data_IF_406148691268
#
_entry.id   IF_406148691268
#
_cell.length_a   1.000
_cell.length_b   1.000
_cell.length_c   1.000
_cell.angle_alpha   90.00
_cell.angle_beta   90.00
_cell.angle_gamma   90.00
#
_symmetry.space_group_name_H-M   'P 1'
#
loop_
_entity.id
_entity.type
_entity.pdbx_description
1 polymer ?
#
# COMPACT_ATOMS: atom_id res chain seq x y z
N UNK A 1 2.62 -17.10 4.83
CA UNK A 1 1.69 -16.98 3.38
C UNK A 1 2.39 -16.81 2.08
N UNK A 2 2.26 -17.69 0.99
CA UNK A 2 3.17 -17.72 -0.30
C UNK A 2 3.30 -16.14 -0.32
N UNK A 3 4.22 -15.72 -1.14
CA UNK A 3 4.28 -14.66 -1.94
C UNK A 3 3.01 -14.74 -3.23
N UNK A 4 2.30 -15.98 -3.93
CA UNK A 4 0.91 -16.05 -4.51
C UNK A 4 0.00 -15.91 -4.02
N UNK A 5 -0.19 -16.16 -2.61
CA UNK A 5 -0.78 -15.84 -2.28
C UNK A 5 -1.02 -14.29 -1.18
N UNK A 6 -0.42 -13.40 -1.29
CA UNK A 6 -0.06 -12.18 -0.73
C UNK A 6 -0.42 -11.41 -2.35
N UNK A 7 -0.44 -11.69 -3.36
CA UNK A 7 -0.59 -11.48 -4.53
C UNK A 7 -1.71 -11.05 -5.13
N UNK A 8 -2.37 -12.59 -5.07
CA UNK A 8 -4.14 -12.25 -5.30
C UNK A 8 -4.94 -11.95 -3.71
N UNK A 9 -4.48 -11.64 -2.90
CA UNK A 9 -4.60 -10.56 -1.96
C UNK A 9 -4.55 -9.16 -2.36
N UNK A 10 -3.87 -8.91 -2.61
CA UNK A 10 -3.41 -7.19 -3.12
C UNK A 10 -4.34 -7.13 -4.36
N UNK A 11 -4.38 -8.19 -5.29
CA UNK A 11 -5.17 -7.62 -6.99
C UNK A 11 -6.50 -7.97 -6.29
N UNK A 12 -7.11 -8.38 -5.24
CA UNK A 12 -8.77 -9.07 -5.15
C UNK A 12 -8.88 -7.44 -3.95
N UNK A 13 -7.73 -6.77 -3.56
CA UNK A 13 -8.16 -5.53 -2.49
C UNK A 13 -7.79 -4.43 -3.89
N UNK A 14 -7.40 -4.21 -4.66
CA UNK A 14 -7.17 -3.20 -5.55
C UNK A 14 -8.37 -3.37 -6.90
N UNK A 15 -8.90 -4.49 -7.33
CA UNK A 15 -10.02 -4.88 -7.64
C UNK A 15 -11.18 -4.02 -6.99
N UNK A 16 -11.66 -4.94 -5.24
CA UNK A 16 -12.39 -4.26 -4.65
C UNK A 16 -12.60 -2.72 -4.33
N UNK A 17 -11.31 -2.17 -4.40
CA UNK A 17 -11.02 -0.62 -4.82
C UNK A 17 -11.50 0.14 -5.47
N UNK A 18 -11.05 -0.43 -7.06
CA UNK A 18 -12.01 0.29 -7.94
C UNK A 18 -13.31 -0.13 -8.61
N UNK A 19 -13.71 -1.47 -7.88
CA UNK A 19 -15.39 -1.52 -7.89
C UNK A 19 -16.11 -0.47 -7.27
N UNK A 20 -15.82 -0.10 -5.83
CA UNK A 20 -16.10 0.54 -4.82
C UNK A 20 -16.10 2.19 -5.23
N UNK A 21 -15.21 2.27 -6.47
CA UNK A 21 -14.87 3.59 -6.70
C UNK A 21 -13.70 4.10 -5.71
N UNK A 22 -13.38 3.84 -5.15
CA UNK A 22 -12.45 4.16 -3.96
C UNK A 22 -10.88 4.11 -4.82
N UNK A 23 -10.23 5.51 -4.54
CA UNK A 23 -9.05 5.84 -5.19
C UNK A 23 -7.99 4.75 -4.80
N UNK A 24 -7.07 4.21 -5.22
CA UNK A 24 -6.08 3.62 -4.98
C UNK A 24 -5.17 4.22 -4.94
N UNK A 25 -4.26 4.62 -3.64
CA UNK A 25 -2.93 5.32 -3.79
C UNK A 25 -2.31 4.60 -4.96
N UNK A 26 -1.80 5.94 -6.46
CA UNK A 26 -1.11 5.09 -7.12
C UNK A 26 0.40 5.62 -6.44
N UNK A 27 0.90 6.58 -5.83
CA UNK A 27 2.75 6.65 -5.28
C UNK A 27 3.43 5.17 -5.57
N UNK A 28 4.64 5.24 -5.97
CA UNK A 28 5.27 4.27 -6.26
C UNK A 28 6.05 3.51 -5.24
N UNK A 29 5.70 4.68 -4.31
CA UNK A 29 6.47 4.02 -3.03
C UNK A 29 5.59 2.29 -2.37
N UNK A 30 4.47 3.52 -2.10
CA UNK A 30 3.72 2.40 -2.07
C UNK A 30 3.41 1.17 -2.75
N UNK A 31 3.34 1.44 -3.89
CA UNK A 31 3.51 -0.01 -4.47
C UNK A 31 4.56 -0.36 -4.51
N UNK A 32 5.98 -0.32 -4.59
CA UNK A 32 7.39 -0.65 -4.06
C UNK A 32 6.95 -1.85 -2.76
N UNK A 33 6.31 -1.11 -1.67
CA UNK A 33 6.33 -1.62 -0.69
C UNK A 33 5.57 -2.97 -1.04
N UNK A 34 4.58 -2.53 -1.52
CA UNK A 34 3.75 -4.35 -1.34
C UNK A 34 4.27 -5.07 -2.09
N UNK A 35 5.59 -4.50 -3.24
CA UNK A 35 5.98 -6.02 -4.02
C UNK A 35 6.97 -6.63 -3.15
N UNK A 36 7.76 -6.00 -1.97
CA UNK A 36 8.84 -6.40 -1.15
C UNK A 36 7.66 -7.17 -0.41
N UNK A 37 6.87 -6.83 0.08
CA UNK A 37 5.63 -7.59 0.83
C UNK A 37 5.47 -8.97 0.46
N UNK A 38 5.15 -8.74 -1.13
CA UNK A 38 4.64 -10.03 -1.47
C UNK A 38 5.78 -10.90 -1.57
N UNK A 39 6.80 -10.63 -2.44
CA UNK A 39 8.13 -11.17 -1.94
C UNK A 39 8.82 -11.86 -0.81
N UNK A 40 8.46 -11.44 0.13
CA UNK A 40 8.36 -11.37 1.67
C UNK A 40 9.88 -10.91 1.95
N UNK A 41 10.05 -9.41 1.45
CA UNK A 41 12.13 -8.58 1.69
C UNK A 41 10.87 -8.18 3.35
N UNK A 42 9.83 -7.86 3.06
CA UNK A 42 8.95 -7.06 4.24
C UNK A 42 7.67 -7.20 5.10
N UNK A 43 8.02 -7.62 6.44
CA UNK A 43 6.79 -8.19 6.95
C UNK A 43 5.00 -6.92 6.66
N UNK A 44 4.34 -7.57 6.70
CA UNK A 44 2.82 -6.69 6.81
C UNK A 44 2.69 -5.53 7.67
N UNK A 45 3.23 -5.50 8.53
CA UNK A 45 3.40 -4.46 9.90
C UNK A 45 4.67 -3.49 9.43
N UNK A 46 5.37 -3.76 8.61
CA UNK A 46 6.48 -2.77 7.94
C UNK A 46 5.76 -2.01 6.84
N UNK A 47 4.91 -2.45 6.47
CA UNK A 47 4.07 -2.21 5.09
C UNK A 47 3.18 -1.31 5.58
N UNK A 48 2.47 -1.53 6.41
CA UNK A 48 1.59 -0.26 7.38
C UNK A 48 2.12 0.65 7.65
N UNK A 49 3.46 0.33 8.59
CA UNK A 49 3.99 1.72 9.18
C UNK A 49 4.66 2.52 8.12
N UNK A 50 5.05 2.06 7.39
CA UNK A 50 5.71 3.17 6.01
C UNK A 50 4.62 3.63 5.06
N UNK A 51 3.64 3.17 5.09
CA UNK A 51 2.19 3.44 4.48
C UNK A 51 1.68 4.69 5.47
N UNK A 52 1.47 4.36 6.69
CA UNK A 52 1.55 5.25 7.65
C UNK A 52 2.26 6.88 7.84
N UNK A 53 3.56 6.33 8.33
CA UNK A 53 4.33 7.52 7.80
C UNK A 53 4.15 8.20 6.53
N UNK A 54 4.04 7.53 5.64
CA UNK A 54 3.83 8.01 4.10
C UNK A 54 2.30 9.13 4.07
N UNK A 55 1.68 8.78 4.76
CA UNK A 55 0.03 9.69 5.18
C UNK A 55 0.62 10.94 6.24
N UNK A 56 0.88 10.59 7.16
CA UNK A 56 1.03 11.90 8.00
C UNK A 56 2.44 12.34 7.39
N UNK A 57 3.40 12.31 6.92
CA UNK A 57 4.22 13.28 5.89
C UNK A 57 3.29 13.88 4.77
N UNK A 58 2.31 13.49 4.28
CA UNK A 58 1.25 14.17 3.13
C UNK A 58 0.43 14.95 4.06
N UNK A 59 0.16 14.61 5.26
CA UNK A 59 -1.01 15.38 5.87
C UNK A 59 -0.26 16.81 6.49
N UNK A 60 1.16 16.83 6.86
CA UNK A 60 1.94 18.07 6.98
C UNK A 60 2.05 18.66 6.21
N UNK A 61 2.23 18.26 4.75
CA UNK A 61 2.48 19.00 3.58
C UNK A 61 1.04 20.54 3.15
N UNK A 62 0.02 19.58 3.53
CA UNK A 62 -1.00 20.35 3.18
C UNK A 62 -1.33 21.42 4.10
N UNK A 63 -0.46 21.75 5.33
CA UNK A 63 -1.31 22.61 6.36
C UNK A 63 -0.02 23.91 6.40
N UNK A 64 0.40 24.35 5.36
CA UNK A 64 1.15 25.31 4.82
C UNK A 64 0.90 26.07 3.57
N UNK A 65 -0.48 26.40 3.09
CA UNK A 65 -0.60 27.27 2.51
C UNK A 65 -1.73 28.34 3.03
#
# INVERSE_FOLDING_TARGET
>A
MTPESRRALVERIFDKARKSGQTIDDDARFIGWIENWIEGDIEIADLREKYRELLLSRRHTKKGE
#
